data_IF_345868938617
#
_entry.id   IF_345868938617
#
_cell.length_a   1.000
_cell.length_b   1.000
_cell.length_c   1.000
_cell.angle_alpha   90.00
_cell.angle_beta   90.00
_cell.angle_gamma   90.00
#
_symmetry.space_group_name_H-M   'P 1'
#
loop_
_entity.id
_entity.type
_entity.pdbx_description
1 polymer ?
#
# COMPACT_ATOMS: atom_id res chain seq x y z
N UNK A 1 23.52 36.09 52.04
CA UNK A 1 22.13 35.70 52.02
C UNK A 1 21.72 36.22 50.44
N UNK A 2 21.24 35.08 49.49
CA UNK A 2 21.32 35.76 48.27
C UNK A 2 20.27 36.77 47.83
N UNK A 3 20.69 37.96 47.36
CA UNK A 3 19.87 38.82 46.91
C UNK A 3 18.43 38.36 46.19
N UNK A 4 17.19 39.21 46.56
CA UNK A 4 15.90 38.30 46.06
C UNK A 4 15.68 38.49 44.80
N UNK A 5 16.73 39.20 44.02
CA UNK A 5 17.00 39.43 42.44
C UNK A 5 17.75 37.76 41.79
N UNK A 6 18.95 37.00 43.15
CA UNK A 6 19.03 35.92 42.53
C UNK A 6 17.96 35.02 42.53
N UNK A 7 16.97 35.09 43.47
CA UNK A 7 16.13 33.79 43.68
C UNK A 7 14.82 34.29 42.37
N UNK A 8 14.60 35.25 42.02
CA UNK A 8 13.45 35.42 40.95
C UNK A 8 14.63 34.96 39.48
N UNK A 9 15.59 35.35 39.13
CA UNK A 9 16.42 34.75 37.87
C UNK A 9 16.08 33.57 38.13
N UNK A 10 16.27 32.69 39.00
CA UNK A 10 16.40 31.29 39.26
C UNK A 10 15.27 30.60 38.35
N UNK A 11 14.21 30.94 39.23
CA UNK A 11 13.00 31.07 38.69
C UNK A 11 12.37 31.03 37.61
N UNK A 12 12.67 32.38 36.88
CA UNK A 12 12.83 32.39 35.81
C UNK A 12 13.36 31.03 34.32
N UNK A 13 14.22 30.83 35.00
CA UNK A 13 14.71 30.06 34.17
C UNK A 13 14.58 28.89 34.58
N UNK A 14 14.07 28.14 35.38
CA UNK A 14 13.37 26.99 35.98
C UNK A 14 11.80 26.97 34.80
N UNK A 15 10.75 28.33 34.98
CA UNK A 15 10.13 28.65 34.06
C UNK A 15 9.73 27.88 32.43
N UNK A 16 11.47 28.87 31.98
CA UNK A 16 12.00 28.76 30.36
C UNK A 16 12.32 27.76 30.50
N UNK A 17 12.71 26.22 31.26
CA UNK A 17 13.20 25.01 30.42
C UNK A 17 12.34 24.55 30.62
N UNK A 18 11.36 24.58 31.59
CA UNK A 18 10.22 23.66 31.61
C UNK A 18 9.44 24.31 30.05
N UNK A 19 9.32 25.39 29.91
CA UNK A 19 8.56 25.65 28.71
C UNK A 19 8.97 25.03 27.60
N UNK A 20 10.48 24.96 27.24
CA UNK A 20 11.43 24.06 26.30
C UNK A 20 11.33 22.85 25.95
N UNK A 21 11.18 22.30 27.33
CA UNK A 21 11.41 20.57 27.67
C UNK A 21 9.30 20.06 27.18
N UNK A 22 8.56 21.00 27.57
CA UNK A 22 6.91 20.63 27.14
C UNK A 22 7.09 21.11 25.27
N UNK A 23 7.41 22.20 25.15
CA UNK A 23 7.46 22.52 23.28
C UNK A 23 8.30 21.29 22.75
N UNK A 24 9.25 20.84 22.88
CA UNK A 24 10.38 20.07 22.21
C UNK A 24 9.85 18.80 22.38
N UNK A 25 8.93 18.26 23.81
CA UNK A 25 8.13 16.82 23.74
C UNK A 25 7.30 16.62 22.88
N UNK A 26 6.12 17.93 22.95
CA UNK A 26 5.82 17.80 21.64
C UNK A 26 5.88 17.83 20.62
N UNK A 27 7.06 18.57 19.92
CA UNK A 27 7.16 18.58 18.73
C UNK A 27 7.81 16.93 18.08
N UNK A 28 8.59 16.45 19.15
CA UNK A 28 8.94 15.17 19.23
C UNK A 28 8.24 14.24 18.57
N UNK A 29 7.16 13.93 19.85
CA UNK A 29 5.42 13.49 19.79
C UNK A 29 4.79 13.09 18.53
N UNK A 30 4.67 14.49 18.31
CA UNK A 30 4.23 14.89 16.37
C UNK A 30 4.55 14.09 16.10
N UNK A 31 6.22 14.42 15.54
CA UNK A 31 7.04 13.91 14.53
C UNK A 31 7.26 12.10 14.71
N UNK A 32 7.13 11.52 16.25
CA UNK A 32 7.30 10.02 16.14
C UNK A 32 5.88 9.50 15.50
N UNK A 33 4.34 10.20 15.95
CA UNK A 33 3.84 9.92 14.97
C UNK A 33 3.56 10.07 13.81
N UNK A 34 3.79 10.90 13.57
CA UNK A 34 3.87 11.01 12.11
C UNK A 34 4.78 10.14 11.06
N UNK A 35 6.12 9.76 11.53
CA UNK A 35 7.02 8.53 11.23
C UNK A 35 6.12 7.62 11.11
N UNK A 36 5.47 7.21 11.99
CA UNK A 36 4.94 5.90 12.48
C UNK A 36 3.65 5.49 11.36
N UNK A 37 2.64 7.03 11.11
CA UNK A 37 1.98 7.03 9.71
C UNK A 37 2.66 6.45 8.63
N UNK A 38 4.08 7.25 8.52
CA UNK A 38 4.84 6.95 6.55
C UNK A 38 5.17 5.64 6.69
N UNK A 39 5.74 5.34 7.88
CA UNK A 39 6.50 3.94 7.78
C UNK A 39 4.89 2.81 7.96
N UNK A 40 3.67 2.93 8.33
CA UNK A 40 2.71 1.99 7.79
C UNK A 40 2.32 2.19 6.52
N UNK A 41 2.22 3.29 5.50
CA UNK A 41 2.29 3.57 4.48
C UNK A 41 3.12 2.93 3.05
N UNK A 42 4.22 3.24 3.76
CA UNK A 42 5.62 2.42 3.11
C UNK A 42 5.22 0.93 2.69
N UNK A 43 5.10 0.59 4.10
CA UNK A 43 4.62 -0.74 4.05
C UNK A 43 3.41 -1.23 2.89
N UNK A 44 2.22 -0.48 2.85
CA UNK A 44 1.32 -0.72 2.26
C UNK A 44 1.46 -0.48 0.50
N UNK A 45 2.43 0.73 0.19
CA UNK A 45 2.68 0.66 -1.05
C UNK A 45 3.92 -0.03 -1.50
N UNK A 46 4.73 -0.82 -0.48
CA UNK A 46 5.68 -2.19 -1.49
C UNK A 46 4.64 -3.25 -1.31
N UNK A 47 4.14 -3.40 -0.48
CA UNK A 47 3.39 -4.56 -1.12
C UNK A 47 2.13 -4.49 -2.49
N UNK A 48 1.74 -3.52 -2.55
CA UNK A 48 0.76 -2.92 -3.74
C UNK A 48 1.87 -3.07 -4.75
N UNK A 49 2.99 -2.58 -4.50
CA UNK A 49 4.04 -2.44 -6.08
C UNK A 49 4.39 -4.13 -6.16
N UNK A 50 4.75 -4.77 -5.36
CA UNK A 50 5.13 -6.29 -5.63
C UNK A 50 3.72 -7.36 -6.15
N UNK A 51 2.88 -6.73 -5.65
CA UNK A 51 1.32 -7.58 -6.31
C UNK A 51 1.62 -7.12 -7.75
N UNK A 52 1.17 -5.57 -8.20
CA UNK A 52 1.26 -5.25 -9.34
C UNK A 52 2.42 -5.47 -10.50
N UNK A 53 3.68 -5.94 -10.06
CA UNK A 53 4.96 -6.16 -10.46
C UNK A 53 4.30 -8.19 -10.89
N UNK A 54 4.25 -8.78 -9.74
CA UNK A 54 3.57 -9.93 -10.62
C UNK A 54 2.85 -10.18 -11.45
N UNK A 55 1.54 -9.39 -11.69
CA UNK A 55 0.80 -9.46 -12.01
C UNK A 55 0.78 -8.75 -13.56
N UNK A 56 2.03 -8.29 -13.52
CA UNK A 56 2.78 -7.83 -14.81
C UNK A 56 3.69 -8.44 -15.72
N UNK A 57 4.31 -9.73 -15.14
CA UNK A 57 4.96 -10.70 -15.06
C UNK A 57 4.13 -11.91 -15.73
N UNK A 58 3.00 -12.31 -14.81
CA UNK A 58 1.86 -12.87 -15.76
C UNK A 58 1.37 -13.02 -16.58
N UNK A 59 0.91 -11.60 -16.88
CA UNK A 59 0.19 -10.79 -18.26
C UNK A 59 1.47 -10.52 -19.70
N UNK A 60 2.78 -10.53 -18.93
CA UNK A 60 4.36 -10.93 -20.20
C UNK A 60 4.20 -12.30 -20.39
N UNK A 61 4.39 -13.35 -19.30
CA UNK A 61 4.39 -14.74 -19.96
C UNK A 61 3.15 -15.58 -20.56
N UNK A 62 1.88 -14.53 -20.28
CA UNK A 62 0.85 -15.17 -21.12
C UNK A 62 0.59 -14.41 -22.62
N UNK A 63 1.16 -13.03 -22.87
CA UNK A 63 1.34 -12.74 -24.00
C UNK A 63 2.41 -13.32 -25.15
N UNK A 64 3.45 -13.39 -24.50
CA UNK A 64 4.61 -14.69 -24.88
C UNK A 64 3.86 -15.40 -25.50
N UNK A 65 3.23 -17.04 -24.90
CA UNK A 65 2.62 -17.87 -25.01
C UNK A 65 1.60 -17.47 -26.17
N UNK A 66 0.67 -16.73 -25.87
CA UNK A 66 -0.15 -16.31 -27.25
C UNK A 66 0.53 -15.94 -28.62
N UNK A 67 1.64 -15.30 -28.46
CA UNK A 67 2.97 -15.58 -29.60
C UNK A 67 3.53 -16.31 -30.06
N UNK A 68 3.88 -17.14 -29.60
CA UNK A 68 4.96 -18.21 -29.83
C UNK A 68 4.41 -19.68 -29.67
N UNK A 69 2.60 -20.05 -29.13
CA UNK A 69 1.98 -20.79 -29.53
C UNK A 69 0.97 -20.92 -30.37
N UNK A 70 1.21 -21.55 -31.31
CA UNK A 70 -0.28 -21.05 -32.44
C UNK A 70 -1.30 -21.56 -31.92
N UNK A 71 -1.10 -23.15 -31.40
CA UNK A 71 -2.32 -23.62 -31.19
C UNK A 71 -2.78 -23.33 -29.68
N UNK A 72 -2.40 -22.51 -28.82
CA UNK A 72 -3.21 -21.20 -27.95
C UNK A 72 -3.63 -20.56 -27.89
N UNK A 73 -3.02 -19.79 -29.18
CA UNK A 73 -3.28 -18.18 -30.16
C UNK A 73 -5.43 -18.63 -30.17
N UNK A 74 -5.27 -19.94 -30.50
CA UNK A 74 -6.78 -20.43 -32.11
C UNK A 74 -7.37 -21.02 -30.79
N UNK A 75 -7.01 -21.26 -29.61
CA UNK A 75 -8.05 -21.67 -28.68
C UNK A 75 -8.25 -20.54 -27.70
N UNK A 76 -7.77 -19.78 -27.65
CA UNK A 76 -7.94 -17.93 -26.84
C UNK A 76 -9.07 -17.23 -28.14
N UNK A 77 -8.88 -17.35 -28.99
CA UNK A 77 -10.06 -16.75 -29.94
C UNK A 77 -10.92 -17.07 -30.32
N UNK A 78 -11.31 -18.55 -29.86
CA UNK A 78 -12.06 -19.95 -29.97
C UNK A 78 -13.05 -19.22 -28.67
N UNK A 79 -12.45 -19.30 -27.53
CA UNK A 79 -12.93 -18.88 -26.34
C UNK A 79 -13.93 -17.33 -26.38
N UNK A 80 -12.73 -16.42 -26.96
CA UNK A 80 -13.47 -14.89 -26.79
C UNK A 80 -14.37 -14.65 -28.30
N UNK A 81 -14.59 -15.63 -29.23
CA UNK A 81 -15.51 -15.02 -30.52
C UNK A 81 -16.65 -16.32 -29.96
N UNK A 82 -16.86 -17.35 -28.68
CA UNK A 82 -17.97 -17.92 -28.60
C UNK A 82 -17.68 -19.44 -29.45
N UNK A 83 -16.76 -19.65 -30.00
CA UNK A 83 -17.00 -20.73 -30.92
C UNK A 83 -16.39 -22.05 -30.92
N UNK A 84 -17.35 -22.80 -31.00
CA UNK A 84 -16.75 -24.34 -30.33
C UNK A 84 -16.61 -25.49 -31.56
N UNK A 85 -15.27 -26.33 -32.05
CA UNK A 85 -15.39 -27.08 -32.72
C UNK A 85 -16.79 -27.82 -33.14
N UNK A 86 -17.26 -28.09 -34.14
CA UNK A 86 -18.50 -29.09 -34.56
C UNK A 86 -18.19 -30.16 -33.84
N UNK A 87 -17.46 -30.78 -32.86
CA UNK A 87 -17.94 -32.25 -31.80
C UNK A 87 -17.81 -31.62 -30.29
N UNK A 88 -17.54 -30.15 -30.61
CA UNK A 88 -17.35 -29.66 -28.72
C UNK A 88 -18.82 -28.82 -28.36
N UNK A 89 -18.83 -28.92 -26.51
CA UNK A 89 -19.79 -28.13 -25.88
C UNK A 89 -19.30 -27.64 -24.98
N UNK A 90 -19.60 -26.18 -25.53
CA UNK A 90 -19.24 -24.74 -24.49
C UNK A 90 -20.43 -24.13 -23.56
N UNK A 91 -19.62 -25.01 -22.36
CA UNK A 91 -20.79 -24.48 -21.52
C UNK A 91 -20.53 -22.99 -20.56
N UNK A 92 -21.83 -22.09 -20.92
CA UNK A 92 -20.98 -20.92 -20.59
C UNK A 92 -21.80 -20.67 -18.87
N UNK A 93 -21.43 -20.14 -17.84
CA UNK A 93 -21.43 -20.35 -16.36
C UNK A 93 -22.24 -18.87 -16.35
N UNK A 94 -23.90 -18.79 -15.99
CA UNK A 94 -24.00 -17.51 -15.99
C UNK A 94 -23.33 -17.17 -14.41
N UNK A 95 -22.65 -16.24 -14.39
CA UNK A 95 -21.92 -15.36 -12.84
C UNK A 95 -22.10 -16.02 -12.01
N UNK A 96 -21.05 -16.86 -11.58
CA UNK A 96 -21.08 -17.07 -9.77
C UNK A 96 -20.90 -15.65 -9.34
N UNK A 97 -22.03 -15.73 -8.22
CA UNK A 97 -21.70 -14.49 -7.72
C UNK A 97 -20.37 -14.03 -6.46
N UNK A 98 -19.84 -12.90 -7.46
CA UNK A 98 -18.50 -12.40 -6.96
C UNK A 98 -18.93 -11.61 -5.37
N UNK A 99 -19.11 -12.60 -4.41
CA UNK A 99 -18.92 -12.21 -2.94
C UNK A 99 -17.79 -10.75 -2.79
N UNK A 100 -18.50 -9.24 -2.73
CA UNK A 100 -17.71 -7.96 -2.78
C UNK A 100 -16.57 -8.57 -1.63
N UNK A 101 -14.99 -7.90 -1.71
CA UNK A 101 -14.22 -8.08 -0.85
C UNK A 101 -14.64 -7.28 0.29
N UNK A 102 -14.54 -7.79 1.74
CA UNK A 102 -14.94 -7.29 2.82
C UNK A 102 -13.36 -6.39 3.33
N UNK A 103 -13.44 -5.36 2.40
CA UNK A 103 -12.63 -4.25 2.85
C UNK A 103 -13.27 -2.75 4.28
#
# INVERSE_FOLDING_TARGET
>A
MASNSQKSLLVIIGIVFICAVTIFGHILFKAHREYQIFAQREKTLIKEFHATQQQVVLKQQYLERLKYQPDFFEWVIRQQLGYAKPSEIIYRFDSIPVEPDKR
#
